data_IF_758769961828
#
_entry.id   IF_758769961828
#
_cell.length_a   1.000
_cell.length_b   1.000
_cell.length_c   1.000
_cell.angle_alpha   90.00
_cell.angle_beta   90.00
_cell.angle_gamma   90.00
#
_symmetry.space_group_name_H-M   'P 1'
#
loop_
_entity.id
_entity.type
_entity.pdbx_description
1 polymer ?
#
# COMPACT_ATOMS: atom_id res chain seq x y z
N UNK A 1 -45.46 -14.39 -6.26
CA UNK A 1 -44.83 -14.77 -5.52
C UNK A 1 -44.10 -15.84 -5.49
N UNK A 2 -43.51 -16.36 -7.11
CA UNK A 2 -42.56 -17.43 -7.15
C UNK A 2 -41.52 -18.05 -6.07
N UNK A 3 -41.11 -19.02 -5.54
CA UNK A 3 -40.14 -19.80 -4.75
C UNK A 3 -38.94 -18.91 -5.39
N UNK A 4 -38.60 -18.76 -6.35
CA UNK A 4 -37.37 -18.11 -7.41
C UNK A 4 -37.56 -16.80 -7.02
N UNK A 5 -38.69 -15.95 -6.92
CA UNK A 5 -38.40 -14.35 -6.76
C UNK A 5 -38.42 -14.20 -5.46
N UNK A 6 -38.96 -15.38 -4.52
CA UNK A 6 -38.33 -15.19 -2.83
C UNK A 6 -36.95 -15.63 -2.50
N UNK A 7 -36.36 -16.11 -3.07
CA UNK A 7 -35.11 -16.77 -3.58
C UNK A 7 -33.81 -15.50 -3.39
N UNK A 8 -34.26 -14.73 -5.05
CA UNK A 8 -33.80 -13.38 -5.10
C UNK A 8 -33.82 -11.90 -4.09
N UNK A 9 -35.04 -12.21 -3.51
CA UNK A 9 -35.73 -11.01 -2.69
C UNK A 9 -34.23 -11.06 -1.67
N UNK A 10 -34.38 -12.29 -0.80
CA UNK A 10 -33.25 -13.16 0.11
C UNK A 10 -31.74 -12.69 0.04
N UNK A 11 -31.35 -13.05 -1.20
CA UNK A 11 -30.39 -12.98 -2.19
C UNK A 11 -29.71 -11.57 -1.86
N UNK A 12 -30.67 -10.59 -2.28
CA UNK A 12 -30.67 -9.08 -2.30
C UNK A 12 -30.23 -8.29 -0.99
N UNK A 13 -31.46 -8.75 0.05
CA UNK A 13 -31.63 -8.27 1.09
C UNK A 13 -30.30 -8.63 2.30
N UNK A 14 -29.36 -10.04 1.31
CA UNK A 14 -28.46 -10.29 2.16
C UNK A 14 -26.94 -9.45 2.02
N UNK A 15 -27.22 -8.66 0.70
CA UNK A 15 -26.43 -8.31 -0.20
C UNK A 15 -26.34 -6.60 0.19
N UNK A 16 -27.59 -6.50 0.73
CA UNK A 16 -27.66 -4.67 0.77
C UNK A 16 -27.29 -4.60 2.50
N UNK A 17 -27.89 -5.97 2.91
CA UNK A 17 -27.35 -5.80 4.58
C UNK A 17 -25.77 -5.94 4.76
N UNK A 18 -25.58 -6.10 4.11
CA UNK A 18 -23.66 -6.63 3.87
C UNK A 18 -23.06 -5.30 3.88
N UNK A 19 -23.40 -4.16 2.89
CA UNK A 19 -23.16 -3.24 2.23
C UNK A 19 -23.40 -2.02 3.18
N UNK A 20 -24.25 -2.01 4.20
CA UNK A 20 -25.10 -1.31 4.88
C UNK A 20 -24.18 -1.18 6.17
N UNK A 21 -24.11 -2.71 6.68
CA UNK A 21 -23.42 -2.89 7.71
C UNK A 21 -21.74 -4.12 7.50
N UNK A 22 -21.22 -3.38 7.00
CA UNK A 22 -19.91 -3.61 6.83
C UNK A 22 -19.21 -4.42 8.06
N UNK A 23 -19.46 -5.45 8.15
CA UNK A 23 -18.70 -5.75 9.68
C UNK A 23 -17.42 -5.44 10.20
N UNK A 24 -17.39 -5.22 11.52
CA UNK A 24 -16.67 -4.42 12.54
C UNK A 24 -15.14 -4.66 12.10
N UNK A 25 -14.13 -4.00 10.87
CA UNK A 25 -13.38 -4.16 10.45
C UNK A 25 -12.10 -3.68 12.10
N UNK A 26 -11.81 -4.37 13.09
CA UNK A 26 -11.10 -3.38 13.86
C UNK A 26 -8.96 -3.36 13.17
N UNK A 27 -9.32 -2.11 13.12
CA UNK A 27 -8.00 -1.96 13.23
C UNK A 27 -6.81 -1.59 14.29
N UNK A 28 -5.75 -2.59 14.74
CA UNK A 28 -4.65 -2.58 15.55
C UNK A 28 -4.14 -1.12 15.44
N UNK A 29 -2.89 -0.62 16.62
CA UNK A 29 -2.20 0.42 16.26
C UNK A 29 -1.39 0.96 14.94
N UNK A 30 -1.28 2.15 14.79
CA UNK A 30 -0.37 2.20 14.23
C UNK A 30 1.27 2.26 14.51
N UNK A 31 1.91 1.03 12.92
CA UNK A 31 3.17 1.18 13.96
C UNK A 31 4.25 1.87 13.10
N UNK A 32 4.06 2.61 11.68
CA UNK A 32 4.30 3.77 11.12
C UNK A 32 3.74 4.78 10.33
N UNK A 33 3.99 6.05 10.87
CA UNK A 33 3.33 7.05 10.46
C UNK A 33 4.24 7.89 9.98
N UNK A 34 4.72 8.23 9.16
CA UNK A 34 5.67 9.23 8.38
C UNK A 34 4.57 10.30 7.60
N UNK A 35 4.41 11.56 8.49
CA UNK A 35 2.98 12.33 7.82
C UNK A 35 3.23 12.91 6.19
N UNK A 36 2.16 12.64 5.46
CA UNK A 36 0.69 12.90 6.19
C UNK A 36 -0.06 11.79 5.23
N UNK A 37 -0.94 11.45 5.88
CA UNK A 37 -2.24 11.46 5.34
C UNK A 37 -3.65 11.68 5.73
N UNK A 38 -4.03 12.89 5.42
CA UNK A 38 -5.14 13.41 5.23
C UNK A 38 -5.60 13.99 4.09
N UNK A 39 -6.77 13.68 3.33
CA UNK A 39 -6.94 14.26 2.08
C UNK A 39 -8.24 15.49 2.30
N UNK A 40 -7.66 16.57 1.45
CA UNK A 40 -6.99 16.78 0.37
C UNK A 40 -5.59 17.22 1.04
N UNK A 41 -4.41 16.48 0.83
CA UNK A 41 -2.57 16.91 1.59
C UNK A 41 -3.16 18.12 1.03
N UNK A 42 -2.57 19.02 1.85
CA UNK A 42 -1.53 20.36 1.69
C UNK A 42 -0.01 20.39 1.64
N UNK A 43 0.31 20.63 0.36
CA UNK A 43 1.38 20.13 -0.32
C UNK A 43 2.46 19.21 0.01
N UNK A 44 1.57 18.15 -0.62
CA UNK A 44 2.77 16.79 -0.60
C UNK A 44 3.83 16.97 -1.47
N UNK A 45 5.28 16.49 -0.91
CA UNK A 45 6.50 16.50 -2.09
C UNK A 45 6.26 14.84 -2.97
N UNK A 46 6.41 15.42 -4.21
CA UNK A 46 6.44 14.03 -4.84
C UNK A 46 7.78 14.06 -5.89
N UNK A 47 8.01 12.85 -5.74
CA UNK A 47 9.24 12.13 -6.43
C UNK A 47 9.01 11.35 -7.46
N UNK A 48 9.72 11.57 -8.47
CA UNK A 48 9.91 10.51 -8.99
C UNK A 48 11.17 9.73 -9.08
N UNK A 49 10.82 8.42 -9.48
CA UNK A 49 12.11 7.60 -9.33
C UNK A 49 12.13 7.31 -10.75
N UNK A 50 13.51 7.47 -11.37
CA UNK A 50 14.16 7.28 -12.24
C UNK A 50 15.04 5.93 -12.76
N UNK A 51 14.72 5.31 -13.82
CA UNK A 51 15.51 3.96 -13.72
C UNK A 51 15.24 2.37 -14.50
N UNK A 52 13.54 2.73 -15.14
CA UNK A 52 12.66 1.36 -15.77
C UNK A 52 11.85 0.56 -14.83
N UNK A 53 12.54 0.58 -13.50
CA UNK A 53 11.22 0.09 -12.63
C UNK A 53 11.53 0.82 -11.08
N UNK A 54 10.38 1.49 -11.34
CA UNK A 54 10.32 2.34 -9.97
C UNK A 54 9.51 2.11 -8.91
N UNK A 55 10.21 1.84 -8.15
CA UNK A 55 10.00 1.01 -6.78
C UNK A 55 10.45 2.19 -5.57
N UNK A 56 9.27 2.00 -4.28
CA UNK A 56 9.79 3.03 -3.09
C UNK A 56 9.39 1.68 -2.23
N UNK A 57 9.89 1.48 -1.09
CA UNK A 57 9.75 0.10 -0.08
C UNK A 57 9.77 1.02 1.14
N UNK A 58 9.49 0.01 1.95
CA UNK A 58 9.84 0.37 4.02
C UNK A 58 10.06 -0.85 4.42
N UNK A 59 11.69 -1.60 4.30
CA UNK A 59 12.17 -2.45 5.22
C UNK A 59 12.10 -2.42 6.63
N UNK A 60 11.17 -3.66 6.84
CA UNK A 60 11.31 -3.83 8.21
C UNK A 60 12.69 -4.28 9.01
N UNK A 61 13.16 -3.53 9.90
CA UNK A 61 14.23 -3.11 10.21
C UNK A 61 14.42 -4.84 11.28
N UNK A 62 13.84 -4.55 12.44
CA UNK A 62 13.42 -5.61 13.32
C UNK A 62 12.40 -6.80 12.91
N UNK A 63 12.86 -7.85 12.95
CA UNK A 63 12.19 -8.83 13.01
C UNK A 63 10.74 -8.97 14.59
N UNK A 64 10.67 -8.08 14.61
CA UNK A 64 9.35 -7.78 15.71
C UNK A 64 8.06 -8.53 15.54
N UNK A 65 7.97 -9.42 15.84
CA UNK A 65 7.22 -10.73 16.04
C UNK A 65 5.72 -10.03 16.24
N UNK A 66 5.53 -8.29 16.67
CA UNK A 66 3.99 -8.37 16.34
C UNK A 66 3.23 -8.01 14.93
N UNK A 67 4.69 -7.71 14.12
CA UNK A 67 4.08 -7.92 12.63
C UNK A 67 4.12 -8.52 11.38
N UNK A 68 4.97 -9.34 11.90
CA UNK A 68 5.47 -10.99 10.64
C UNK A 68 4.21 -12.19 10.70
N UNK A 69 3.35 -11.38 11.55
CA UNK A 69 2.00 -12.76 11.19
C UNK A 69 0.53 -12.31 11.38
N UNK A 70 0.86 -10.34 11.21
CA UNK A 70 -0.66 -9.72 11.15
C UNK A 70 -0.98 -9.30 9.78
N UNK A 71 -2.18 -9.44 9.60
CA UNK A 71 -2.81 -8.04 8.30
C UNK A 71 -2.14 -6.76 8.35
N UNK A 72 -1.96 -6.42 7.14
CA UNK A 72 -1.34 -5.25 7.22
C UNK A 72 -2.23 -4.15 6.44
N UNK A 73 -2.47 -3.02 6.92
CA UNK A 73 -3.16 -1.58 6.11
C UNK A 73 -1.52 -0.78 5.74
N UNK A 74 -1.48 -0.90 4.69
CA UNK A 74 -0.80 0.31 4.02
C UNK A 74 -1.25 1.82 3.28
N UNK A 75 -1.38 2.95 3.43
CA UNK A 75 -1.95 3.92 3.02
C UNK A 75 -0.69 4.82 2.75
N UNK A 76 -0.90 5.18 1.32
CA UNK A 76 0.05 6.14 0.14
C UNK A 76 -0.65 7.68 -0.31
N UNK A 77 -0.13 8.21 -0.70
CA UNK A 77 -0.13 9.03 -1.92
C UNK A 77 0.45 8.93 -3.27
N UNK A 78 -0.13 9.51 -4.18
CA UNK A 78 0.30 8.62 -5.03
C UNK A 78 0.00 10.44 -6.87
N UNK A 79 1.10 10.20 -7.35
CA UNK A 79 0.61 11.53 -8.35
C UNK A 79 0.92 11.18 -9.47
N UNK A 80 0.06 10.78 -10.89
CA UNK A 80 0.26 10.37 -12.19
C UNK A 80 0.75 12.24 -13.09
N UNK A 81 2.09 11.87 -13.31
CA UNK A 81 2.65 12.87 -13.96
C UNK A 81 2.46 13.27 -15.92
N UNK A 82 2.16 11.91 -16.38
CA UNK A 82 2.25 12.09 -18.02
C UNK A 82 0.65 11.54 -18.06
N UNK A 83 0.00 11.75 -19.25
CA UNK A 83 -1.11 11.24 -19.41
C UNK A 83 -1.22 10.12 -20.31
N UNK A 84 0.38 9.53 -21.16
CA UNK A 84 0.47 8.51 -21.43
C UNK A 84 1.08 7.60 -20.96
N UNK A 85 0.92 7.66 -19.49
CA UNK A 85 1.14 6.53 -17.98
C UNK A 85 0.41 5.07 -18.36
N UNK A 86 0.81 4.05 -18.49
CA UNK A 86 -0.01 3.24 -18.59
C UNK A 86 0.66 1.90 -17.71
N UNK A 87 -0.39 0.99 -17.19
CA UNK A 87 0.69 -0.11 -16.50
C UNK A 87 -0.38 0.47 -15.17
N UNK A 88 0.59 -0.77 -14.11
CA UNK A 88 -0.30 -0.60 -12.55
C UNK A 88 0.66 -0.54 -11.81
N UNK A 89 0.34 0.46 -10.59
CA UNK A 89 0.59 0.49 -9.47
C UNK A 89 0.69 -1.07 -8.77
N UNK A 90 1.08 -1.34 -8.14
CA UNK A 90 1.40 -3.11 -7.38
C UNK A 90 2.42 -2.48 -6.34
N UNK A 91 0.97 -3.05 -4.78
CA UNK A 91 1.53 -3.06 -3.56
C UNK A 91 2.05 -4.14 -3.13
N UNK A 92 2.85 -4.82 -3.09
CA UNK A 92 3.68 -6.28 -2.56
C UNK A 92 4.34 -6.18 -1.33
N UNK A 93 5.01 -7.75 -0.98
CA UNK A 93 6.31 -7.67 0.01
C UNK A 93 6.90 -8.39 -0.66
N UNK A 94 8.37 -7.95 -1.04
CA UNK A 94 9.15 -8.82 -1.23
C UNK A 94 10.47 -9.21 -0.45
N UNK A 95 10.37 -10.57 -0.44
CA UNK A 95 11.69 -11.39 0.09
C UNK A 95 12.62 -10.31 0.64
N UNK A 96 13.47 -10.75 1.80
CA UNK A 96 15.06 -9.95 1.88
C UNK A 96 16.00 -10.50 1.22
N UNK A 97 16.01 -12.41 1.61
CA UNK A 97 16.74 -13.04 0.69
C UNK A 97 17.24 -13.31 -0.76
N UNK A 98 15.96 -12.83 -1.71
CA UNK A 98 16.60 -12.79 -3.04
C UNK A 98 15.18 -12.11 -3.93
N UNK A 99 15.00 -10.85 -2.88
CA UNK A 99 14.14 -10.05 -3.71
C UNK A 99 13.06 -10.33 -4.46
N UNK A 100 12.58 -11.33 -4.55
CA UNK A 100 11.15 -12.20 -5.49
C UNK A 100 9.80 -11.46 -4.39
N UNK A 101 8.89 -11.79 -5.21
CA UNK A 101 7.74 -11.09 -4.50
C UNK A 101 6.31 -12.21 -3.80
N UNK A 102 6.59 -12.48 -2.76
CA UNK A 102 6.11 -12.99 -1.43
C UNK A 102 4.67 -13.27 -1.40
N UNK A 103 3.79 -11.36 -1.63
CA UNK A 103 2.51 -11.47 -1.33
C UNK A 103 2.21 -10.30 -2.19
N UNK A 104 1.64 -10.62 -3.32
CA UNK A 104 0.56 -9.15 -3.39
C UNK A 104 0.01 -8.99 -2.85
N UNK A 105 -0.34 -7.33 -2.29
CA UNK A 105 -1.34 -6.74 -1.45
C UNK A 105 -2.72 -6.41 -2.44
N UNK A 106 -2.07 -5.35 -3.57
CA UNK A 106 -2.92 -4.32 -3.94
C UNK A 106 -2.31 -4.29 -5.62
N UNK A 107 -3.00 -4.06 -6.44
CA UNK A 107 -2.75 -3.78 -7.70
C UNK A 107 -4.28 -2.84 -8.33
N UNK A 108 -3.77 -1.75 -9.04
CA UNK A 108 -4.72 -0.62 -9.46
C UNK A 108 -4.07 -0.39 -10.63
N UNK A 109 -4.71 -0.27 -12.32
CA UNK A 109 -4.73 0.35 -12.85
C UNK A 109 -4.40 1.27 -13.25
N UNK A 110 -3.20 2.04 -13.57
CA UNK A 110 -2.92 3.54 -14.01
C UNK A 110 -3.76 3.49 -15.39
N UNK A 111 -5.35 3.82 -15.67
CA UNK A 111 -5.33 3.45 -16.91
C UNK A 111 -6.24 4.87 -17.24
N UNK A 112 -6.12 5.34 -18.42
CA UNK A 112 -7.18 6.22 -19.01
C UNK A 112 -7.78 7.68 -18.62
N UNK A 113 -6.89 7.89 -17.54
CA UNK A 113 -7.24 9.66 -17.04
C UNK A 113 -6.32 10.61 -17.95
N UNK A 114 -7.53 11.15 -18.64
CA UNK A 114 -7.05 12.32 -19.54
C UNK A 114 -6.15 13.59 -18.71
N UNK A 115 -6.29 13.47 -17.42
CA UNK A 115 -5.55 14.63 -16.25
C UNK A 115 -4.61 13.95 -15.38
N UNK A 116 -3.70 15.10 -15.06
CA UNK A 116 -2.90 14.49 -14.06
C UNK A 116 -3.93 14.08 -12.73
N UNK A 117 -3.15 13.00 -12.02
CA UNK A 117 -4.12 12.14 -10.78
C UNK A 117 -3.38 12.58 -9.70
N UNK A 118 -4.03 13.22 -8.30
CA UNK A 118 -3.41 12.83 -7.21
C UNK A 118 -3.96 12.63 -5.78
N UNK A 119 -3.72 10.93 -5.88
CA UNK A 119 -4.74 10.68 -4.83
C UNK A 119 -4.07 9.37 -3.76
N UNK A 120 -4.96 9.93 -2.72
CA UNK A 120 -4.94 8.93 -1.59
C UNK A 120 -5.29 7.27 -1.86
N UNK A 121 -4.30 6.45 -1.44
CA UNK A 121 -4.85 4.72 -1.62
C UNK A 121 -4.77 3.99 -0.71
N UNK A 122 -5.21 3.12 -0.58
CA UNK A 122 -5.03 1.83 1.12
C UNK A 122 -5.40 0.82 0.19
N UNK A 123 -3.81 0.14 0.80
CA UNK A 123 -3.86 -1.55 -0.05
C UNK A 123 -3.80 -2.18 1.63
N UNK A 124 -4.46 -3.29 0.94
CA UNK A 124 -5.02 -3.96 2.46
C UNK A 124 -4.82 -5.60 2.32
N UNK A 125 -3.80 -6.11 3.39
CA UNK A 125 -4.02 -7.56 2.98
C UNK A 125 -5.16 -8.03 3.35
N UNK A 126 -6.22 -8.31 2.52
CA UNK A 126 -7.27 -8.14 3.09
C UNK A 126 -7.98 -10.06 3.45
N UNK A 127 -6.89 -10.68 3.86
CA UNK A 127 -6.53 -11.98 4.49
C UNK A 127 -6.15 -12.38 5.35
N UNK A 128 -5.70 -13.72 5.96
CA UNK A 128 -4.55 -14.40 6.47
C UNK A 128 -3.91 -14.62 5.28
N UNK A 129 -2.14 -13.37 5.78
CA UNK A 129 -1.44 -13.39 5.14
C UNK A 129 -0.17 -14.77 5.13
N UNK A 130 -0.48 -15.66 3.54
CA UNK A 130 0.21 -16.77 3.73
C UNK A 130 1.32 -17.12 3.74
N UNK A 131 1.83 -15.53 3.65
CA UNK A 131 3.00 -14.91 3.73
C UNK A 131 3.71 -14.36 5.50
N UNK A 132 4.15 -15.13 6.29
CA UNK A 132 4.69 -14.58 7.38
C UNK A 132 5.92 -13.60 7.11
N UNK A 133 5.91 -12.39 7.34
CA UNK A 133 6.91 -11.20 7.12
C UNK A 133 8.02 -11.48 8.01
N UNK A 134 9.24 -11.31 7.46
CA UNK A 134 9.98 -11.85 8.47
C UNK A 134 11.24 -10.57 8.28
N UNK A 135 11.99 -10.48 9.14
CA UNK A 135 13.41 -9.31 9.41
C UNK A 135 13.73 -9.20 8.00
N UNK A 136 14.18 -7.73 7.50
CA UNK A 136 14.64 -6.97 6.52
C UNK A 136 13.85 -7.65 5.16
N UNK A 137 12.13 -7.76 5.26
CA UNK A 137 11.48 -7.88 3.92
C UNK A 137 11.45 -6.33 3.68
N UNK A 138 10.74 -6.41 2.33
CA UNK A 138 10.45 -5.09 1.75
C UNK A 138 8.83 -5.22 1.35
N UNK A 139 7.82 -3.90 1.95
CA UNK A 139 6.51 -3.41 1.39
C UNK A 139 7.05 -2.19 0.85
N UNK A 140 6.83 -2.78 -1.18
CA UNK A 140 7.08 -2.12 -2.29
C UNK A 140 6.43 -1.73 -2.06
N UNK A 141 6.13 -0.60 -3.27
CA UNK A 141 5.19 0.15 -4.29
C UNK A 141 5.89 -0.24 -5.77
N UNK A 142 5.35 -0.70 -6.70
CA UNK A 142 6.38 -0.89 -7.64
C UNK A 142 5.11 -0.19 -8.91
N UNK A 143 5.62 1.07 -9.18
CA UNK A 143 4.60 1.72 -10.58
C UNK A 143 5.63 1.75 -11.70
N UNK A 144 5.04 2.28 -12.69
CA UNK A 144 5.38 2.16 -14.42
C UNK A 144 6.18 3.49 -14.25
N UNK A 145 6.69 3.97 -15.00
CA UNK A 145 7.33 5.54 -15.82
C UNK A 145 6.13 6.21 -15.79
N UNK A 146 6.38 7.79 -15.69
CA UNK A 146 5.09 8.58 -14.84
C UNK A 146 4.64 8.56 -13.99
N UNK A 147 4.98 7.99 -12.84
CA UNK A 147 4.01 8.10 -11.69
C UNK A 147 5.33 8.61 -10.52
N UNK A 148 4.61 9.71 -9.73
CA UNK A 148 5.54 10.20 -8.51
C UNK A 148 5.01 9.29 -7.37
N UNK A 149 5.67 9.14 -6.28
CA UNK A 149 5.27 8.76 -4.98
C UNK A 149 5.45 9.90 -3.83
N UNK A 150 4.75 10.39 -3.27
CA UNK A 150 5.04 11.33 -1.90
C UNK A 150 5.85 10.67 -1.44
N UNK A 151 6.91 11.87 -1.06
CA UNK A 151 7.60 11.59 -0.15
C UNK A 151 7.67 12.79 1.03
N UNK A 152 8.67 12.36 2.39
CA UNK A 152 8.35 13.48 3.29
C UNK A 152 9.99 13.98 3.42
N UNK A 153 10.03 15.09 2.80
CA UNK A 153 11.81 15.24 3.02
C UNK A 153 11.86 16.55 4.17
N UNK A 154 11.13 16.25 4.91
CA UNK A 154 11.16 17.27 6.49
C UNK A 154 11.34 16.23 7.37
N UNK A 155 11.03 15.28 7.28
CA UNK A 155 11.19 14.40 8.45
C UNK A 155 12.22 13.34 7.69
N UNK A 156 13.25 13.26 8.99
CA UNK A 156 13.84 11.97 8.78
C UNK A 156 13.20 10.95 9.07
N UNK A 157 14.24 9.44 7.80
CA UNK A 157 13.76 8.23 8.51
C UNK A 157 13.55 7.98 9.52
N UNK A 158 12.15 7.10 10.03
CA UNK A 158 11.68 6.50 11.32
C UNK A 158 12.51 5.76 11.86
N UNK A 159 13.29 6.10 12.99
CA UNK A 159 14.73 5.43 13.52
C UNK A 159 13.73 4.21 14.16
N UNK A 160 13.76 2.99 14.62
CA UNK A 160 13.92 1.90 15.32
C UNK A 160 12.68 0.87 15.01
N UNK A 161 12.11 0.68 14.26
CA UNK A 161 11.36 -0.55 13.44
C UNK A 161 11.21 -0.52 11.92
N UNK A 162 11.33 0.61 11.18
CA UNK A 162 11.61 0.36 9.63
C UNK A 162 12.48 1.49 9.28
N UNK A 163 13.08 1.16 7.99
CA UNK A 163 14.08 1.82 6.60
C UNK A 163 13.35 1.90 5.67
N UNK A 164 13.37 3.31 5.22
CA UNK A 164 12.95 3.59 3.78
C UNK A 164 13.87 3.45 2.78
N UNK A 165 13.07 2.96 1.52
CA UNK A 165 14.28 2.01 0.65
C UNK A 165 13.97 3.10 -0.81
N UNK A 166 14.47 3.09 -2.04
CA UNK A 166 14.48 3.11 -3.17
C UNK A 166 15.37 1.71 -3.89
N UNK A 167 14.25 1.68 -4.88
CA UNK A 167 15.23 0.68 -6.44
C UNK A 167 15.73 1.48 -6.89
N UNK A 168 16.93 1.25 -7.73
CA UNK A 168 17.53 2.25 -8.64
C UNK A 168 17.49 1.17 -10.40
N UNK A 169 16.80 0.13 -10.54
CA UNK A 169 16.82 -0.84 -11.43
C UNK A 169 17.65 -1.86 -10.79
N UNK A 170 18.38 -1.74 -9.94
CA UNK A 170 19.70 -2.91 -10.09
C UNK A 170 19.90 -3.09 -8.33
N UNK A 171 19.63 -1.48 -7.65
CA UNK A 171 19.97 -2.30 -5.77
C UNK A 171 19.09 -1.36 -5.44
N UNK A 172 18.55 -2.09 -3.91
CA UNK A 172 18.01 -1.13 -3.03
C UNK A 172 19.26 -0.27 -2.26
N UNK A 173 18.81 0.47 -1.74
CA UNK A 173 19.74 1.84 -1.13
C UNK A 173 18.53 2.37 -0.29
N UNK A 174 19.25 2.64 0.91
CA UNK A 174 18.72 3.02 2.12
C UNK A 174 18.53 4.95 1.62
N UNK A 175 17.41 5.66 1.76
CA UNK A 175 16.62 7.07 1.19
C UNK A 175 16.82 7.75 2.74
N UNK A 176 17.35 8.95 2.55
CA UNK A 176 17.22 9.72 3.47
C UNK A 176 16.09 10.42 4.72
N UNK A 177 15.12 10.82 3.05
CA UNK A 177 13.76 10.89 2.70
C UNK A 177 12.78 9.55 3.34
N UNK A 178 11.83 9.82 3.60
CA UNK A 178 10.98 8.51 4.25
C UNK A 178 9.85 8.71 3.03
N UNK A 179 9.15 7.36 2.72
CA UNK A 179 7.92 7.37 2.11
C UNK A 179 6.61 7.98 3.08
N UNK A 180 5.82 8.52 2.44
CA UNK A 180 5.08 9.79 2.93
C UNK A 180 3.39 8.95 3.42
N UNK A 181 3.17 8.05 4.79
CA UNK A 181 2.39 7.09 4.30
C UNK A 181 1.98 6.65 6.04
N UNK A 182 1.14 5.71 6.21
CA UNK A 182 0.74 5.05 7.37
C UNK A 182 0.57 3.26 7.13
N UNK A 183 1.30 3.18 8.18
CA UNK A 183 0.69 1.61 7.97
C UNK A 183 0.45 1.23 9.49
N UNK A 184 -0.99 0.46 9.45
CA UNK A 184 -1.60 -0.38 10.57
C UNK A 184 -1.47 -1.43 10.75
N UNK A 185 -1.98 -2.53 11.38
CA UNK A 185 -1.98 -4.00 11.73
C UNK A 185 -3.66 -4.03 11.93
N UNK A 186 -3.99 -5.14 11.00
CA UNK A 186 -5.59 -5.02 11.28
C UNK A 186 -5.77 -6.69 12.13
N UNK A 187 -6.81 -6.42 12.94
CA UNK A 187 -6.98 -7.93 13.61
C UNK A 187 -8.14 -8.40 12.72
N UNK A 188 -8.21 -9.55 12.37
CA UNK A 188 -9.36 -10.47 11.83
C UNK A 188 -9.87 -11.05 12.98
N UNK A 189 -11.18 -10.88 12.55
CA UNK A 189 -12.02 -11.78 13.70
C UNK A 189 -12.72 -12.68 13.00
#
# INVERSE_FOLDING_TARGET
MSTEERRRAVAAAIVWDAMQNPGPSISEPTVYDVAKPVYPPTNPTFIQLTGGVNRAALRFDTGNTSIGSKPIEFIFYWKKISIATSGNIVVCIRKASDDTIAATLAEWPVEGATQQVNELRTATVGGVNNYAIVANDLLSIEFPSGIEIAMNLSQANPVGLFTSRSYNGTIWSSTANAIAGKIKTKVTT
#
